data_IF_944047512951
#
_entry.id   IF_944047512951
#
_cell.length_a   1.000
_cell.length_b   1.000
_cell.length_c   1.000
_cell.angle_alpha   90.00
_cell.angle_beta   90.00
_cell.angle_gamma   90.00
#
_symmetry.space_group_name_H-M   'P 1'
#
loop_
_entity.id
_entity.type
_entity.pdbx_description
1 polymer ?
#
# COMPACT_ATOMS: atom_id res chain seq x y z
N UNK A 1 -2.62 23.18 -0.47
CA UNK A 1 -3.11 22.51 0.67
C UNK A 1 -1.76 22.02 1.12
N UNK A 2 -1.77 21.23 2.30
CA UNK A 2 -0.43 21.23 3.73
C UNK A 2 -0.91 19.46 3.88
N UNK A 3 -0.07 18.40 4.25
CA UNK A 3 -0.69 17.47 4.99
C UNK A 3 0.83 17.24 6.25
N UNK A 4 -0.20 16.79 7.07
CA UNK A 4 0.43 17.07 9.04
C UNK A 4 0.48 15.38 9.11
N UNK A 5 2.08 14.81 9.20
CA UNK A 5 1.71 13.89 9.71
C UNK A 5 2.45 13.25 10.83
N UNK A 6 1.65 12.41 11.71
CA UNK A 6 1.98 12.09 12.91
C UNK A 6 3.76 11.04 13.16
N UNK A 7 4.57 11.55 13.33
CA UNK A 7 6.23 10.44 13.35
C UNK A 7 5.68 9.24 13.42
N UNK A 8 5.10 8.57 14.19
CA UNK A 8 4.49 7.15 14.49
C UNK A 8 3.23 6.87 14.13
N UNK A 9 2.48 7.53 12.95
CA UNK A 9 1.42 7.24 11.98
C UNK A 9 1.40 5.92 11.51
N UNK A 10 0.49 5.07 11.66
CA UNK A 10 0.38 3.96 10.59
C UNK A 10 -1.15 4.21 9.83
N UNK A 11 -0.70 3.20 8.13
CA UNK A 11 -1.61 3.21 7.57
C UNK A 11 -2.80 4.56 7.40
N UNK A 12 -2.58 5.78 6.91
CA UNK A 12 -3.02 7.10 6.71
C UNK A 12 -3.51 7.64 8.04
N UNK A 13 -3.75 6.76 9.32
CA UNK A 13 -4.53 7.21 10.37
C UNK A 13 -4.29 8.19 11.14
N UNK A 14 -2.66 8.66 10.66
CA UNK A 14 -1.77 9.57 11.73
C UNK A 14 -1.77 10.74 10.52
N UNK A 15 -2.46 10.56 9.51
CA UNK A 15 -2.51 11.83 8.62
C UNK A 15 -4.03 13.40 8.74
N UNK A 16 -3.86 13.97 8.61
CA UNK A 16 -4.36 15.03 8.14
C UNK A 16 -4.07 16.39 7.26
N UNK A 17 -5.24 16.27 6.59
CA UNK A 17 -4.79 17.45 5.12
C UNK A 17 -5.32 18.61 5.79
N UNK A 18 -4.73 20.14 5.66
CA UNK A 18 -4.80 21.03 6.02
C UNK A 18 -5.07 22.05 4.79
N UNK A 19 -5.92 22.83 4.85
CA UNK A 19 -6.45 23.67 4.04
C UNK A 19 -5.55 25.16 4.21
N UNK A 20 -4.57 25.27 2.73
CA UNK A 20 -3.88 26.44 3.02
C UNK A 20 -3.94 27.80 2.51
N UNK A 21 -5.26 27.76 1.74
CA UNK A 21 -6.01 28.85 0.90
C UNK A 21 -6.11 30.45 1.60
N UNK A 22 -6.53 30.31 3.26
CA UNK A 22 -6.57 30.66 3.75
C UNK A 22 -5.45 31.83 4.88
N UNK A 23 -4.76 31.03 4.88
CA UNK A 23 -2.96 31.41 5.55
C UNK A 23 -2.44 31.96 4.07
N UNK A 24 -2.58 31.61 2.84
CA UNK A 24 -2.40 32.50 1.82
C UNK A 24 -3.06 33.50 1.95
N UNK A 25 -4.44 33.41 1.74
CA UNK A 25 -4.58 34.97 1.44
C UNK A 25 -4.14 35.82 2.25
N UNK A 26 -4.29 35.80 4.05
CA UNK A 26 -3.48 36.65 4.67
C UNK A 26 -2.47 37.28 4.60
N UNK A 27 -1.27 36.31 4.13
CA UNK A 27 -0.15 36.40 3.72
C UNK A 27 -0.11 37.32 2.12
N UNK A 28 -1.13 37.11 1.71
CA UNK A 28 -0.82 38.35 0.19
C UNK A 28 -1.83 39.53 0.59
N UNK A 29 -2.29 40.17 1.93
CA UNK A 29 -2.48 40.70 2.26
C UNK A 29 -2.04 41.65 3.06
N UNK A 30 -0.53 40.90 3.82
CA UNK A 30 0.08 41.30 4.53
C UNK A 30 -0.42 41.38 6.21
N UNK A 31 -1.41 40.65 6.41
CA UNK A 31 -2.42 40.83 8.16
C UNK A 31 -0.75 40.66 8.87
N UNK A 32 -1.24 41.20 10.09
CA UNK A 32 -0.38 40.99 11.09
C UNK A 32 -0.06 39.61 11.21
N UNK A 33 1.08 39.20 12.38
CA UNK A 33 1.42 37.89 13.09
C UNK A 33 0.55 37.79 13.72
N UNK A 34 0.03 38.47 14.54
CA UNK A 34 -1.42 38.05 15.67
C UNK A 34 -2.58 37.46 14.48
N UNK A 35 -2.96 37.99 13.72
CA UNK A 35 -4.25 37.72 12.50
C UNK A 35 -3.93 36.11 11.87
N UNK A 36 -2.58 36.31 10.96
CA UNK A 36 -1.78 34.92 10.62
C UNK A 36 -1.61 33.98 11.77
N UNK A 37 -1.46 33.75 12.94
CA UNK A 37 -1.48 33.23 13.66
C UNK A 37 -2.72 32.48 14.31
N UNK A 38 -4.01 33.15 14.21
CA UNK A 38 -5.38 32.75 14.46
C UNK A 38 -5.68 32.42 13.20
N UNK A 39 -5.46 32.31 12.33
CA UNK A 39 -5.99 32.13 10.99
C UNK A 39 -5.22 31.10 11.04
N UNK A 40 -4.04 30.79 11.40
CA UNK A 40 -3.17 29.05 11.50
C UNK A 40 -3.76 28.54 12.11
N UNK A 41 -4.05 28.72 13.02
CA UNK A 41 -4.62 28.08 14.31
C UNK A 41 -6.06 27.25 13.97
N UNK A 42 -6.78 27.94 13.40
CA UNK A 42 -8.05 27.73 13.07
C UNK A 42 -8.21 26.84 11.67
N UNK A 43 -6.82 26.88 10.81
CA UNK A 43 -6.44 26.05 9.79
C UNK A 43 -6.66 24.38 10.19
N UNK A 44 -5.52 24.51 11.31
CA UNK A 44 -5.15 23.63 12.04
C UNK A 44 -5.98 22.72 12.73
N UNK A 45 -7.27 23.34 13.11
CA UNK A 45 -8.53 22.69 13.91
C UNK A 45 -9.21 22.35 13.14
N UNK A 46 -9.31 22.87 12.08
CA UNK A 46 -10.66 22.46 11.26
C UNK A 46 -9.75 21.21 9.93
N UNK A 47 -8.65 20.80 10.56
CA UNK A 47 -8.10 19.88 9.24
C UNK A 47 -9.41 18.78 8.86
N UNK A 48 -8.56 18.64 7.88
CA UNK A 48 -9.90 16.77 6.75
C UNK A 48 -8.84 15.51 8.22
N UNK A 49 -9.19 15.29 9.13
CA UNK A 49 -7.99 14.07 9.49
C UNK A 49 -8.79 12.75 8.61
N UNK A 50 -7.78 11.55 8.29
CA UNK A 50 -8.09 10.62 7.23
C UNK A 50 -8.01 9.34 8.65
N UNK A 51 -8.25 9.57 9.91
CA UNK A 51 -8.97 8.87 10.59
C UNK A 51 -10.83 8.99 11.12
N UNK A 52 -11.57 8.20 10.90
CA UNK A 52 -12.91 8.62 10.87
C UNK A 52 -12.78 8.93 12.73
N UNK A 53 -13.91 9.83 13.25
CA UNK A 53 -13.76 10.39 14.29
C UNK A 53 -12.61 11.10 15.13
N UNK A 54 -11.85 11.24 14.14
CA UNK A 54 -10.71 12.30 15.22
C UNK A 54 -11.10 12.95 15.17
N UNK A 55 -10.69 14.62 16.17
CA UNK A 55 -10.57 15.66 16.70
C UNK A 55 -9.21 16.14 16.78
N UNK A 56 -9.27 17.45 16.17
CA UNK A 56 -7.72 18.37 16.48
C UNK A 56 -7.15 18.01 17.89
N UNK A 57 -8.18 18.09 18.98
CA UNK A 57 -7.81 17.95 20.17
C UNK A 57 -7.13 16.52 20.69
N UNK A 58 -7.68 15.58 20.12
CA UNK A 58 -6.52 14.42 20.61
C UNK A 58 -5.55 14.55 19.39
N UNK A 59 -5.11 14.74 18.61
CA UNK A 59 -4.65 14.94 16.96
C UNK A 59 -3.13 15.57 17.59
N UNK A 60 -3.56 16.96 18.18
CA UNK A 60 -2.56 17.53 18.81
C UNK A 60 -2.11 17.47 20.12
N UNK A 61 -2.84 16.30 20.87
CA UNK A 61 -2.19 15.46 22.05
C UNK A 61 -0.87 14.69 21.86
N UNK A 62 -1.74 14.09 20.26
CA UNK A 62 -0.52 12.97 19.82
C UNK A 62 0.78 13.78 19.60
N UNK A 63 0.95 15.09 18.70
CA UNK A 63 1.44 15.57 18.22
C UNK A 63 2.41 16.27 19.63
N UNK A 64 1.95 16.44 20.83
CA UNK A 64 3.03 16.72 21.47
C UNK A 64 3.65 15.52 22.20
N UNK A 65 3.12 13.99 21.59
CA UNK A 65 3.67 12.79 22.29
C UNK A 65 4.80 12.42 21.36
N UNK A 66 4.66 12.28 20.17
CA UNK A 66 5.28 11.59 19.27
C UNK A 66 5.51 12.53 18.13
N UNK A 67 5.51 13.92 18.18
CA UNK A 67 6.27 14.95 17.14
C UNK A 67 5.18 14.82 15.98
N UNK A 68 5.03 15.78 14.88
CA UNK A 68 4.95 15.72 13.16
C UNK A 68 5.90 16.11 12.81
N UNK A 69 5.38 15.73 11.31
CA UNK A 69 6.08 16.59 10.09
C UNK A 69 5.18 16.97 9.50
N UNK A 70 5.33 18.12 8.54
CA UNK A 70 4.44 19.63 7.62
C UNK A 70 4.80 18.97 6.15
N UNK A 71 4.07 18.31 5.35
CA UNK A 71 4.70 18.91 3.56
C UNK A 71 3.86 19.45 2.90
N UNK A 72 3.98 20.16 1.98
CA UNK A 72 3.03 20.14 0.81
C UNK A 72 2.35 18.98 0.69
N UNK A 73 0.82 18.81 0.41
CA UNK A 73 0.43 18.02 -0.34
C UNK A 73 0.76 17.80 -1.88
N UNK A 74 0.81 16.83 -2.19
CA UNK A 74 1.09 16.46 -3.90
C UNK A 74 0.11 15.98 -4.42
N UNK A 75 -0.79 17.22 -4.73
CA UNK A 75 -1.80 17.19 -5.74
C UNK A 75 -2.03 16.85 -7.20
N UNK A 76 -2.97 15.95 -7.46
CA UNK A 76 -3.20 15.26 -8.72
C UNK A 76 -2.47 14.44 -8.77
N UNK A 77 -1.85 13.52 -7.26
CA UNK A 77 -0.96 12.19 -7.72
C UNK A 77 -1.71 11.19 -8.27
N UNK A 78 -1.51 10.63 -9.09
CA UNK A 78 -2.32 9.84 -10.11
C UNK A 78 -2.07 8.91 -9.75
N UNK A 79 -1.12 7.79 -9.27
CA UNK A 79 -0.99 6.68 -8.50
C UNK A 79 0.22 6.91 -7.43
N UNK A 80 -0.36 5.38 -6.48
CA UNK A 80 0.67 5.45 -5.28
C UNK A 80 1.56 4.41 -5.56
N UNK A 81 2.73 4.27 -5.76
CA UNK A 81 3.58 3.39 -6.03
C UNK A 81 4.00 2.97 -4.95
N UNK A 82 5.14 1.66 -4.91
CA UNK A 82 5.37 1.53 -3.45
C UNK A 82 7.01 0.38 -3.93
N UNK A 83 8.09 0.32 -3.28
CA UNK A 83 9.47 -0.48 -3.54
C UNK A 83 9.83 -1.04 -2.76
N UNK A 84 9.30 -2.34 -2.61
CA UNK A 84 9.96 -3.14 -1.50
C UNK A 84 11.56 -3.87 -1.44
N UNK A 85 12.34 -3.50 -0.25
CA UNK A 85 13.80 -3.99 -1.00
C UNK A 85 13.83 -4.53 1.00
N UNK A 86 15.22 -5.46 0.44
CA UNK A 86 15.64 -6.12 1.97
C UNK A 86 17.36 -5.98 2.04
N UNK A 87 17.92 -5.22 3.07
CA UNK A 87 19.10 -5.59 3.15
C UNK A 87 19.40 -6.66 3.75
N UNK A 88 20.21 -7.50 3.41
CA UNK A 88 20.50 -9.20 3.60
C UNK A 88 21.82 -8.57 5.13
N UNK A 89 22.11 -9.86 5.46
CA UNK A 89 23.16 -9.78 6.58
C UNK A 89 24.79 -9.54 5.83
N UNK A 90 24.76 -10.01 4.61
CA UNK A 90 25.92 -9.65 4.50
C UNK A 90 26.17 -7.75 3.76
N UNK A 91 25.11 -7.38 4.08
CA UNK A 91 24.87 -5.79 3.53
C UNK A 91 24.47 -5.84 1.98
N UNK A 92 24.36 -6.80 1.42
CA UNK A 92 23.98 -6.32 0.13
C UNK A 92 22.69 -6.37 -0.42
N UNK A 93 21.66 -5.75 -1.28
CA UNK A 93 20.59 -5.09 -1.35
C UNK A 93 19.80 -5.94 -2.38
N UNK A 94 19.07 -6.79 -1.87
CA UNK A 94 17.99 -7.27 -2.83
C UNK A 94 16.63 -5.96 -2.93
N UNK A 95 16.62 -5.63 -4.57
CA UNK A 95 15.24 -5.20 -4.61
C UNK A 95 13.92 -6.33 -4.55
N UNK A 96 13.01 -6.64 -3.70
CA UNK A 96 12.37 -7.50 -4.10
C UNK A 96 11.05 -7.29 -4.87
N UNK A 97 10.56 -6.39 -4.70
CA UNK A 97 9.14 -6.22 -5.76
C UNK A 97 9.08 -4.68 -5.61
N UNK A 98 8.00 -4.26 -6.74
CA UNK A 98 7.26 -2.94 -6.95
C UNK A 98 5.79 -3.22 -6.94
N UNK A 99 5.41 -2.33 -6.17
CA UNK A 99 3.87 -2.28 -6.77
C UNK A 99 3.17 -1.56 -6.52
N UNK A 100 1.63 -0.95 -7.55
CA UNK A 100 0.93 0.04 -7.48
C UNK A 100 -0.01 -0.73 -6.29
N UNK A 101 -0.18 0.83 -5.37
CA UNK A 101 -1.27 0.60 -3.95
C UNK A 101 -2.24 0.58 -4.20
N UNK A 102 -3.48 -0.21 -3.78
CA UNK A 102 -4.49 0.50 -4.03
C UNK A 102 -5.18 0.79 -2.89
N UNK A 103 -5.53 2.24 -2.53
CA UNK A 103 -6.24 2.91 -1.58
C UNK A 103 -7.53 3.26 -2.14
N UNK A 104 -8.00 3.42 -0.44
CA UNK A 104 -9.22 3.95 -0.22
C UNK A 104 -8.93 5.07 0.56
N UNK A 105 -9.08 6.36 -0.26
CA UNK A 105 -8.31 7.72 0.23
C UNK A 105 -6.97 7.64 0.59
N UNK A 106 -6.71 7.69 1.62
CA UNK A 106 -5.27 7.53 2.29
C UNK A 106 -4.96 5.95 3.39
N UNK A 107 -6.24 4.96 2.89
CA UNK A 107 -6.07 3.33 3.61
C UNK A 107 -5.32 2.74 2.78
N UNK A 108 -4.88 1.51 3.15
CA UNK A 108 -4.24 0.78 2.28
C UNK A 108 -5.25 -0.48 1.82
N UNK A 109 -5.71 -0.96 0.67
CA UNK A 109 -6.78 -1.83 0.45
C UNK A 109 -6.46 -2.81 -0.47
N UNK A 110 -5.26 -2.78 -1.04
CA UNK A 110 -4.13 -4.10 -1.86
C UNK A 110 -2.83 -3.32 -2.76
N UNK A 111 -2.99 -3.90 -3.25
CA UNK A 111 -1.72 -3.60 -4.36
C UNK A 111 -1.89 -4.72 -5.18
N UNK A 112 -0.98 -4.16 -6.32
CA UNK A 112 -0.97 -5.17 -7.86
C UNK A 112 0.68 -4.84 -8.02
N UNK A 113 0.91 -5.96 -8.98
CA UNK A 113 2.51 -6.23 -9.25
C UNK A 113 2.61 -6.82 -10.46
N UNK A 114 3.72 -6.46 -10.92
CA UNK A 114 4.44 -5.12 -11.01
C UNK A 114 4.04 -3.54 -10.85
N UNK A 115 4.69 -2.88 -10.06
CA UNK A 115 4.62 -1.29 -10.50
C UNK A 115 4.48 -1.04 -11.96
N UNK A 116 3.61 0.74 -12.22
CA UNK A 116 3.78 0.51 -13.60
C UNK A 116 5.14 0.95 -14.58
N UNK A 117 4.83 0.26 -15.57
CA UNK A 117 6.03 -0.04 -16.21
C UNK A 117 7.24 1.61 -16.62
N UNK A 118 6.44 2.54 -16.76
CA UNK A 118 6.79 3.88 -17.05
C UNK A 118 8.08 4.51 -15.91
N UNK A 119 7.80 4.54 -14.75
CA UNK A 119 8.65 4.73 -13.22
C UNK A 119 9.29 3.53 -12.54
N UNK A 120 9.05 2.47 -12.67
CA UNK A 120 9.35 0.98 -11.96
C UNK A 120 10.66 0.95 -12.03
N UNK A 121 11.63 1.20 -13.03
CA UNK A 121 13.22 1.09 -13.11
C UNK A 121 13.55 2.06 -12.05
N UNK A 122 13.00 3.46 -12.25
CA UNK A 122 12.99 4.98 -11.10
C UNK A 122 13.01 4.20 -9.87
N UNK A 123 11.82 3.22 -9.18
CA UNK A 123 11.42 3.00 -8.17
C UNK A 123 12.75 2.24 -7.70
N UNK A 124 13.11 1.16 -8.63
CA UNK A 124 13.70 -0.03 -8.28
C UNK A 124 15.53 1.08 -7.51
N UNK A 125 15.63 1.74 -8.81
CA UNK A 125 16.85 2.45 -8.27
C UNK A 125 16.71 3.70 -7.25
N UNK A 126 15.12 4.26 -6.52
CA UNK A 126 15.53 4.63 -5.16
C UNK A 126 15.32 3.58 -4.03
N UNK A 127 14.66 2.48 -4.10
CA UNK A 127 14.59 1.88 -3.30
C UNK A 127 16.02 0.85 -2.58
N UNK A 128 17.16 0.91 -3.91
CA UNK A 128 18.48 0.45 -3.77
C UNK A 128 19.14 1.64 -3.16
N UNK A 129 19.07 3.15 -3.55
CA UNK A 129 19.61 3.84 -2.56
C UNK A 129 19.45 4.02 -1.24
N UNK A 130 18.18 3.80 -1.08
CA UNK A 130 17.62 3.97 0.33
C UNK A 130 18.37 2.68 1.15
N UNK A 131 18.48 1.49 0.21
CA UNK A 131 19.43 0.36 0.75
C UNK A 131 20.66 0.10 1.32
N UNK A 132 21.28 1.15 0.47
CA UNK A 132 22.87 1.44 0.78
C UNK A 132 22.82 2.61 1.47
N UNK A 133 21.94 3.15 1.45
CA UNK A 133 22.08 4.39 3.26
C UNK A 133 22.17 3.45 4.21
N UNK A 134 21.06 2.43 4.30
CA UNK A 134 20.70 1.51 5.01
C UNK A 134 21.52 0.54 5.88
N UNK A 135 22.30 -0.27 4.82
CA UNK A 135 23.41 -1.15 4.57
C UNK A 135 25.06 -0.06 5.28
N UNK A 136 24.99 1.35 4.44
CA UNK A 136 26.22 1.57 5.51
C UNK A 136 25.87 2.32 6.49
N UNK A 137 25.00 2.29 7.53
CA UNK A 137 24.83 2.28 9.04
C UNK A 137 24.14 1.02 9.50
N UNK A 138 24.67 -0.28 8.62
CA UNK A 138 24.18 -1.19 9.59
C UNK A 138 22.98 -1.70 9.99
N UNK A 139 22.16 -1.30 9.40
CA UNK A 139 20.82 -1.51 9.37
C UNK A 139 20.20 -2.64 7.96
N UNK A 140 19.59 -3.47 8.93
CA UNK A 140 19.46 -4.91 7.57
C UNK A 140 18.01 -4.83 7.79
N UNK A 141 17.32 -6.07 6.81
CA UNK A 141 16.17 -6.69 7.18
C UNK A 141 15.19 -6.01 5.98
N UNK A 142 14.10 -5.98 5.99
CA UNK A 142 12.82 -5.34 4.75
C UNK A 142 12.53 -3.84 5.71
N UNK A 143 12.36 -3.49 4.46
CA UNK A 143 11.80 -2.22 4.33
C UNK A 143 11.34 -1.99 3.18
N UNK A 144 10.22 -1.04 3.03
CA UNK A 144 9.31 -0.16 1.64
C UNK A 144 9.82 0.90 2.01
N UNK A 145 9.62 1.60 0.46
CA UNK A 145 9.57 3.03 0.26
C UNK A 145 7.98 3.58 -0.57
N UNK A 146 7.45 4.23 0.03
CA UNK A 146 5.69 4.83 -0.40
C UNK A 146 6.09 5.83 -1.17
N UNK A 147 5.48 5.93 -2.86
CA UNK A 147 5.87 7.29 -3.28
C UNK A 147 4.44 7.96 -3.54
N UNK A 148 4.20 8.95 -4.18
CA UNK A 148 3.21 9.71 -4.96
C UNK A 148 4.00 9.84 -5.98
N UNK A 149 2.97 9.50 -7.58
CA UNK A 149 3.39 9.26 -8.77
C UNK A 149 2.43 10.98 -9.47
N UNK A 150 3.14 11.63 -10.33
CA UNK A 150 2.27 12.64 -10.98
C UNK A 150 2.66 12.81 -12.24
N UNK A 151 2.26 12.31 -13.14
CA UNK A 151 2.78 12.86 -14.66
C UNK A 151 4.21 11.62 -14.45
N UNK A 152 4.57 10.45 -14.25
CA UNK A 152 5.55 9.46 -14.17
C UNK A 152 6.20 10.38 -13.27
N UNK A 153 6.83 11.38 -12.97
CA UNK A 153 7.40 11.55 -11.60
C UNK A 153 7.21 11.06 -10.23
N UNK A 154 8.41 11.01 -9.97
CA UNK A 154 7.86 10.03 -8.22
C UNK A 154 8.52 11.18 -7.13
N UNK A 155 7.57 10.88 -6.35
CA UNK A 155 7.77 12.32 -4.76
C UNK A 155 7.91 11.08 -3.23
N UNK A 156 8.96 10.37 -2.84
CA UNK A 156 9.20 9.59 -2.02
C UNK A 156 8.36 10.42 -0.21
N UNK A 157 7.35 9.93 0.02
CA UNK A 157 6.47 10.24 1.27
C UNK A 157 6.50 9.25 2.40
N UNK A 158 7.09 8.27 2.36
CA UNK A 158 7.58 7.43 3.88
C UNK A 158 8.22 6.09 3.66
N UNK A 159 9.00 6.14 4.57
CA UNK A 159 9.69 4.84 4.96
C UNK A 159 8.87 3.93 5.94
N UNK A 160 9.00 2.78 5.39
CA UNK A 160 8.22 1.42 6.52
C UNK A 160 9.92 0.42 6.79
N UNK A 161 9.92 1.09 8.25
CA UNK A 161 11.25 -0.19 8.46
C UNK A 161 10.50 -1.45 9.24
N UNK A 162 9.99 -2.39 8.28
CA UNK A 162 8.87 -3.76 8.84
C UNK A 162 8.44 -4.34 7.55
N UNK A 163 8.17 -5.75 7.60
CA UNK A 163 7.48 -6.59 6.50
C UNK A 163 5.76 -5.78 6.60
N UNK A 164 5.65 -5.23 5.32
CA UNK A 164 4.67 -4.45 5.00
C UNK A 164 3.04 -5.45 4.26
N UNK A 165 2.22 -5.05 4.19
CA UNK A 165 0.87 -5.63 3.01
C UNK A 165 1.54 -6.02 2.19
N UNK A 166 2.30 -5.41 1.51
CA UNK A 166 2.91 -5.59 -0.01
C UNK A 166 4.18 -7.59 0.16
N UNK A 167 4.20 -7.47 1.39
CA UNK A 167 5.20 -8.34 1.70
C UNK A 167 4.78 -10.30 0.65
N UNK A 168 3.72 -10.05 1.72
CA UNK A 168 3.06 -11.66 2.15
C UNK A 168 2.60 -12.15 0.32
N UNK A 169 1.72 -10.91 -0.25
CA UNK A 169 1.57 -11.73 -1.63
C UNK A 169 2.87 -12.06 -2.35
N UNK A 170 3.65 -11.35 -2.50
CA UNK A 170 5.09 -11.53 -3.14
C UNK A 170 5.67 -12.85 -2.63
N UNK A 171 5.90 -12.74 -1.29
CA UNK A 171 6.14 -14.06 -0.73
C UNK A 171 5.80 -15.52 -0.91
N UNK A 172 3.96 -15.50 -1.31
CA UNK A 172 2.96 -16.34 -1.88
C UNK A 172 3.54 -16.52 -3.29
N UNK A 173 3.82 -15.55 -4.12
CA UNK A 173 3.85 -15.57 -5.78
C UNK A 173 5.43 -16.63 -5.47
N UNK A 174 6.23 -16.12 -4.57
CA UNK A 174 7.46 -17.32 -4.80
C UNK A 174 8.05 -18.32 -4.01
N UNK A 175 6.89 -18.85 -2.62
CA UNK A 175 7.20 -19.81 -2.42
C UNK A 175 5.85 -20.82 -3.06
N UNK A 176 5.40 -20.34 -3.85
CA UNK A 176 4.06 -21.07 -5.03
C UNK A 176 5.03 -21.38 -6.18
N UNK A 177 5.94 -20.96 -6.65
CA UNK A 177 6.77 -21.12 -8.25
C UNK A 177 8.17 -21.07 -8.10
N UNK A 178 8.98 -21.02 -6.67
CA UNK A 178 10.17 -20.91 -6.41
C UNK A 178 10.80 -19.76 -7.96
N UNK A 179 10.49 -18.69 -8.05
CA UNK A 179 10.72 -17.87 -9.45
C UNK A 179 11.92 -16.82 -7.95
N UNK A 180 11.90 -16.00 -9.22
CA UNK A 180 12.72 -14.71 -8.79
C UNK A 180 12.47 -13.32 -9.88
N UNK A 181 12.72 -12.28 -8.97
CA UNK A 181 12.50 -10.96 -9.35
C UNK A 181 13.59 -10.73 -9.96
N UNK A 182 13.65 -9.98 -11.58
CA UNK A 182 14.90 -9.18 -12.29
C UNK A 182 15.10 -7.86 -11.88
N UNK A 183 16.44 -8.00 -11.25
CA UNK A 183 16.82 -7.09 -10.37
C UNK A 183 17.32 -5.22 -10.86
N UNK A 184 17.01 -5.81 -12.66
CA UNK A 184 17.30 -4.14 -13.32
C UNK A 184 15.85 -4.26 -13.88
N UNK A 185 14.52 -5.03 -14.24
CA UNK A 185 13.59 -4.51 -14.53
C UNK A 185 12.24 -4.68 -13.65
N UNK A 186 12.50 -5.51 -12.61
CA UNK A 186 11.79 -5.06 -11.58
C UNK A 186 10.64 -6.63 -11.62
N UNK A 187 10.39 -7.15 -13.19
CA UNK A 187 9.55 -8.68 -13.34
C UNK A 187 10.06 -9.69 -12.92
N UNK A 188 9.09 -10.33 -12.34
CA UNK A 188 9.21 -12.11 -11.74
C UNK A 188 9.16 -13.02 -12.30
N UNK A 189 10.19 -13.70 -12.80
CA UNK A 189 9.96 -14.65 -13.57
C UNK A 189 9.68 -16.33 -12.74
N UNK A 190 8.79 -17.15 -13.14
CA UNK A 190 9.01 -19.01 -12.58
C UNK A 190 10.33 -19.20 -12.92
N UNK A 191 10.86 -20.45 -12.65
CA UNK A 191 11.81 -21.46 -12.93
C UNK A 191 12.08 -21.62 -14.99
N UNK A 192 10.45 -21.85 -15.11
CA UNK A 192 10.40 -21.88 -16.53
C UNK A 192 10.01 -20.87 -17.23
N UNK A 193 10.56 -19.45 -17.09
CA UNK A 193 10.95 -18.23 -17.65
C UNK A 193 9.68 -17.99 -17.99
N UNK A 194 8.37 -18.16 -17.25
CA UNK A 194 7.19 -17.38 -17.68
C UNK A 194 6.86 -16.12 -16.60
N UNK A 195 6.44 -14.99 -17.30
CA UNK A 195 5.99 -13.83 -16.68
C UNK A 195 5.02 -14.00 -15.36
N UNK A 196 5.02 -13.34 -14.36
CA UNK A 196 3.63 -13.45 -12.96
C UNK A 196 3.58 -12.13 -12.73
N UNK A 197 2.20 -12.31 -12.60
CA UNK A 197 1.46 -11.15 -12.35
C UNK A 197 0.27 -10.93 -10.80
N UNK A 198 0.01 -9.94 -10.26
CA UNK A 198 -0.46 -10.69 -8.95
C UNK A 198 -1.39 -9.28 -8.77
N UNK A 199 -2.29 -9.27 -8.20
CA UNK A 199 -3.42 -8.60 -7.74
C UNK A 199 -3.93 -9.04 -6.25
N UNK A 200 -3.50 -8.38 -5.39
CA UNK A 200 -4.13 -8.85 -3.93
C UNK A 200 -4.60 -7.80 -3.23
N UNK A 201 -5.71 -8.40 -2.15
CA UNK A 201 -6.19 -7.61 -0.86
C UNK A 201 -6.31 -8.64 0.14
N UNK A 202 -6.23 -7.60 1.47
CA UNK A 202 -6.48 -8.09 2.71
C UNK A 202 -7.77 -7.87 3.10
N UNK A 203 -8.60 -6.82 2.34
CA UNK A 203 -9.11 -6.19 2.62
C UNK A 203 -10.77 -6.43 2.09
N UNK A 204 -11.01 -7.70 1.47
CA UNK A 204 -12.02 -7.73 0.69
C UNK A 204 -13.32 -8.13 2.16
N UNK A 205 -14.19 -7.50 2.41
CA UNK A 205 -15.39 -7.29 3.55
C UNK A 205 -16.67 -7.53 3.17
N UNK A 206 -17.33 -8.29 3.13
CA UNK A 206 -18.82 -8.97 3.14
C UNK A 206 -19.33 -9.69 4.57
N UNK A 207 -20.83 -8.99 4.81
CA UNK A 207 -21.33 -9.64 5.72
C UNK A 207 -21.87 -10.94 5.70
N UNK A 208 -21.97 -11.63 4.34
CA UNK A 208 -22.03 -13.15 3.92
C UNK A 208 -20.99 -13.83 4.86
N UNK A 209 -19.71 -13.20 4.56
CA UNK A 209 -18.27 -13.91 4.96
C UNK A 209 -17.99 -14.43 6.68
N UNK A 210 -18.81 -13.80 7.38
CA UNK A 210 -19.49 -14.55 9.00
C UNK A 210 -20.09 -15.58 9.07
N UNK A 211 -20.50 -15.60 8.26
CA UNK A 211 -21.28 -17.73 8.51
C UNK A 211 -20.45 -17.99 7.26
N UNK A 212 -19.68 -17.92 6.80
CA UNK A 212 -18.87 -19.29 6.10
C UNK A 212 -18.05 -19.85 6.53
N UNK A 213 -17.85 -21.42 6.70
CA UNK A 213 -16.53 -21.87 7.32
C UNK A 213 -15.55 -21.69 6.29
N UNK A 214 -13.94 -21.22 6.38
CA UNK A 214 -13.07 -21.75 5.67
C UNK A 214 -13.04 -22.90 4.85
N UNK A 215 -13.83 -24.11 5.10
CA UNK A 215 -14.23 -25.44 3.82
C UNK A 215 -15.08 -24.31 3.05
N UNK A 216 -16.27 -23.80 3.28
CA UNK A 216 -17.10 -23.20 2.09
C UNK A 216 -16.06 -22.66 0.97
N UNK A 217 -15.33 -21.78 1.48
CA UNK A 217 -15.16 -21.24 0.59
C UNK A 217 -13.96 -22.02 0.04
N UNK A 218 -12.98 -22.96 0.26
CA UNK A 218 -12.23 -23.80 -0.80
C UNK A 218 -13.06 -24.61 -1.38
N UNK A 219 -14.60 -25.24 -1.28
CA UNK A 219 -15.40 -25.42 -2.19
C UNK A 219 -15.92 -24.95 -3.29
N UNK A 220 -16.22 -23.40 -3.06
CA UNK A 220 -16.55 -22.48 -4.18
C UNK A 220 -15.66 -22.56 -4.68
N UNK A 221 -14.43 -22.11 -4.43
CA UNK A 221 -12.91 -22.25 -5.38
C UNK A 221 -12.65 -22.89 -6.24
N UNK A 222 -13.06 -24.41 -5.85
CA UNK A 222 -12.88 -25.55 -6.52
C UNK A 222 -14.16 -25.01 -8.01
N UNK A 223 -15.34 -25.24 -7.15
CA UNK A 223 -16.60 -25.18 -8.18
C UNK A 223 -16.27 -24.39 -9.23
N UNK A 224 -16.06 -22.62 -9.05
CA UNK A 224 -15.51 -21.82 -10.07
C UNK A 224 -14.16 -21.52 -10.91
N UNK A 225 -13.42 -22.77 -10.16
CA UNK A 225 -11.93 -23.29 -10.75
C UNK A 225 -10.95 -22.04 -10.36
N UNK A 226 -11.61 -20.92 -9.47
CA UNK A 226 -10.46 -20.03 -8.91
C UNK A 226 -9.80 -20.45 -8.22
N UNK A 227 -9.10 -21.85 -7.89
CA UNK A 227 -8.38 -22.38 -7.17
C UNK A 227 -6.99 -22.53 -7.60
N UNK A 228 -5.97 -22.12 -6.84
CA UNK A 228 -4.40 -22.37 -7.61
C UNK A 228 -3.89 -23.78 -8.24
N UNK A 229 -3.47 -23.46 -9.44
CA UNK A 229 -3.12 -24.73 -10.29
C UNK A 229 -2.00 -24.29 -10.37
N UNK A 230 -0.91 -25.39 -9.88
CA UNK A 230 0.98 -25.90 -9.68
C UNK A 230 1.05 -26.01 -11.36
N UNK A 231 0.61 -26.39 -12.58
CA UNK A 231 0.66 -26.63 -13.77
C UNK A 231 0.87 -25.51 -14.32
N UNK A 232 0.15 -24.44 -14.13
CA UNK A 232 0.21 -23.04 -14.87
C UNK A 232 0.86 -22.51 -13.88
N UNK A 233 1.05 -22.51 -12.39
CA UNK A 233 1.06 -21.42 -11.76
C UNK A 233 0.59 -20.44 -11.79
N UNK A 234 -1.06 -20.34 -11.90
CA UNK A 234 -1.71 -19.54 -11.91
C UNK A 234 -2.78 -19.91 -11.02
N UNK A 235 -3.66 -18.75 -10.42
CA UNK A 235 -4.99 -18.78 -9.68
C UNK A 235 -5.23 -17.81 -8.09
N UNK A 236 -6.14 -18.16 -7.50
CA UNK A 236 -6.26 -17.24 -6.58
C UNK A 236 -5.68 -17.83 -5.34
N UNK A 237 -5.09 -17.43 -4.37
CA UNK A 237 -4.87 -18.36 -2.88
C UNK A 237 -5.06 -17.12 -2.23
N UNK A 238 -6.12 -17.97 -1.00
CA UNK A 238 -7.02 -16.97 0.17
C UNK A 238 -6.02 -16.78 1.16
N UNK A 239 -5.95 -15.68 2.27
CA UNK A 239 -5.39 -15.94 3.08
C UNK A 239 -6.08 -14.96 4.18
N UNK A 240 -5.64 -14.91 5.64
CA UNK A 240 -7.01 -14.53 6.40
C UNK A 240 -8.08 -14.86 6.58
N UNK A 241 -8.19 -16.16 6.42
CA UNK A 241 -9.87 -17.24 6.78
C UNK A 241 -9.78 -17.09 8.24
N UNK A 242 -9.30 -16.51 8.88
CA UNK A 242 -9.59 -16.75 10.49
C UNK A 242 -10.40 -15.49 10.96
N UNK A 243 -10.04 -14.54 10.30
CA UNK A 243 -10.87 -13.26 9.92
C UNK A 243 -12.75 -12.91 9.37
N UNK A 244 -12.87 -14.16 8.94
CA UNK A 244 -14.27 -14.35 8.19
C UNK A 244 -15.26 -14.41 9.40
N UNK A 245 -15.05 -14.81 10.16
CA UNK A 245 -16.29 -15.14 11.36
C UNK A 245 -16.25 -14.21 12.07
N UNK A 246 -15.36 -13.18 12.66
CA UNK A 246 -15.56 -12.00 13.62
C UNK A 246 -15.60 -10.80 12.53
N UNK A 247 -14.53 -10.62 11.46
CA UNK A 247 -14.89 -9.08 10.81
C UNK A 247 -15.42 -9.42 9.46
N UNK A 248 -16.22 -10.66 8.85
CA UNK A 248 -16.52 -10.85 7.41
C UNK A 248 -15.66 -10.54 6.63
N UNK A 249 -14.07 -10.95 6.82
CA UNK A 249 -13.18 -10.56 6.14
C UNK A 249 -12.56 -11.65 5.69
N UNK A 250 -11.58 -11.94 4.45
CA UNK A 250 -11.10 -12.72 3.62
C UNK A 250 -9.89 -11.61 3.03
N UNK A 251 -8.75 -12.01 2.92
CA UNK A 251 -7.78 -11.28 1.71
C UNK A 251 -7.52 -12.48 0.54
N UNK A 252 -7.53 -12.12 -0.05
CA UNK A 252 -6.75 -13.00 -1.43
C UNK A 252 -5.28 -12.88 -2.50
N UNK A 253 -4.98 -13.40 -2.78
CA UNK A 253 -3.65 -13.05 -3.66
C UNK A 253 -3.79 -13.72 -5.05
N UNK A 254 -4.24 -12.90 -5.99
CA UNK A 254 -4.75 -13.85 -7.84
C UNK A 254 -3.76 -13.68 -8.52
N UNK A 255 -3.34 -14.73 -9.04
CA UNK A 255 -1.45 -14.64 -9.71
C UNK A 255 -2.02 -15.27 -11.01
N UNK A 256 -1.65 -14.47 -12.15
CA UNK A 256 -1.97 -14.65 -13.59
C UNK A 256 -0.28 -14.26 -14.17
N UNK A 257 -0.61 -14.91 -15.64
CA UNK A 257 0.47 -14.60 -16.72
C UNK A 257 0.59 -13.30 -17.14
N UNK A 258 -0.82 -12.39 -16.96
CA UNK A 258 -0.52 -11.18 -17.41
C UNK A 258 -1.18 -10.42 -16.45
N UNK A 259 -0.89 -8.84 -16.19
CA UNK A 259 -1.90 -7.90 -15.19
C UNK A 259 -3.37 -7.99 -15.29
N UNK A 260 -4.15 -7.81 -16.63
CA UNK A 260 -5.02 -7.93 -17.19
C UNK A 260 -5.96 -9.19 -16.71
N UNK A 261 -5.23 -10.84 -16.63
CA UNK A 261 -5.93 -12.11 -16.22
C UNK A 261 -5.59 -11.54 -14.95
N UNK A 262 -5.02 -11.76 -14.03
CA UNK A 262 -4.92 -11.06 -12.57
C UNK A 262 -5.90 -10.39 -11.88
N UNK A 263 -6.38 -9.33 -12.65
CA UNK A 263 -6.84 -8.23 -12.33
C UNK A 263 -8.71 -8.44 -12.33
N UNK A 264 -8.75 -9.09 -13.57
CA UNK A 264 -9.97 -10.36 -14.30
C UNK A 264 -10.48 -10.94 -13.58
N UNK A 265 -9.67 -11.85 -12.88
CA UNK A 265 -9.67 -12.67 -12.00
C UNK A 265 -9.68 -12.65 -10.36
N UNK A 266 -9.64 -11.28 -9.62
CA UNK A 266 -9.42 -10.63 -8.72
C UNK A 266 -10.59 -10.26 -8.61
N UNK A 267 -11.35 -9.78 -9.83
CA UNK A 267 -12.86 -8.98 -9.77
C UNK A 267 -13.66 -9.62 -10.16
N UNK A 268 -13.47 -10.61 -10.30
CA UNK A 268 -14.83 -12.32 -10.58
C UNK A 268 -15.02 -13.28 -9.51
N UNK A 269 -13.24 -12.97 -8.41
CA UNK A 269 -13.97 -13.90 -6.87
C UNK A 269 -14.41 -12.88 -6.45
N UNK A 270 -14.01 -11.34 -6.23
CA UNK A 270 -14.72 -10.22 -5.08
C UNK A 270 -16.01 -10.34 -5.67
N UNK A 271 -16.65 -10.10 -6.95
CA UNK A 271 -17.98 -10.09 -7.23
C UNK A 271 -19.26 -11.06 -7.34
N UNK A 272 -17.96 -12.68 -6.68
CA UNK A 272 -18.61 -13.65 -7.09
C UNK A 272 -19.08 -13.81 -5.28
N UNK A 273 -17.83 -13.48 -4.74
CA UNK A 273 -18.02 -13.48 -3.07
C UNK A 273 -18.92 -12.08 -2.25
N UNK A 274 -19.17 -11.30 -3.10
CA UNK A 274 -20.44 -10.40 -2.84
C UNK A 274 -21.71 -11.12 -3.22
N UNK A 275 -21.70 -11.97 -4.32
CA UNK A 275 -23.24 -12.43 -4.79
C UNK A 275 -23.81 -13.18 -3.70
N UNK A 276 -22.88 -14.04 -3.05
CA UNK A 276 -23.54 -15.14 -1.91
C UNK A 276 -24.35 -14.80 -1.10
N UNK A 277 -24.58 -13.70 -1.30
CA UNK A 277 -25.49 -13.50 -0.08
C UNK A 277 -26.93 -12.71 -0.44
N UNK A 278 -27.07 -13.27 -1.78
CA UNK A 278 -28.52 -12.76 -2.45
C UNK A 278 -28.76 -13.80 -2.68
#
# INVERSE_FOLDING_TARGET
KGVVKLLDGFSGKGNAIVDLSSIQNAIALNESSAVLSEITLHSLKEMEFCCQGRAWADFSAEISKMGAIFELYVANGTSSPSVQVVVNEDLTISVLSTHEQILDGQIYEGCAFPAEKSYRTELIKYGRQVGEFFAANGIIDHFSVDFVCVKEKLYAIEINLRITGTTHPFMTLKLLTDGKTDQDTGIYYTNAKTEKYYVASDNISHPALKNMLPMDIKDIFAAQKFHWCSIRQTGVVCHLLGCMAEHGKIGITSIANSPHEAQEQFDQVVAYLISLSE
#
